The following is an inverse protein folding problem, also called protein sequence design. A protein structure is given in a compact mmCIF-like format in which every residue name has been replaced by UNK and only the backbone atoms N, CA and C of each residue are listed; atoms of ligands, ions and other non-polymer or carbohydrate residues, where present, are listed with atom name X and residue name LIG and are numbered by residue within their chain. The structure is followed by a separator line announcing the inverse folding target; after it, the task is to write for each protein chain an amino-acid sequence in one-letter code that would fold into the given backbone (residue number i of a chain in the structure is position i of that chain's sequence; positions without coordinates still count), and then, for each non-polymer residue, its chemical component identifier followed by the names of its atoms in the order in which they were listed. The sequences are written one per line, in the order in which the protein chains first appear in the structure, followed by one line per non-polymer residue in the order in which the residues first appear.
data_IF_374414398300
#
_entry.id   IF_374414398300
#
_cell.length_a   1.000
_cell.length_b   1.000
_cell.length_c   1.000
_cell.angle_alpha   90.00
_cell.angle_beta   90.00
_cell.angle_gamma   90.00
#
_symmetry.space_group_name_H-M   'P 1'
#
loop_
_entity.id
_entity.type
_entity.pdbx_description
1 polymer ?
#
# COMPACT_ATOMS: atom_id res chain seq x y z
N UNK A 1 58.62 -28.73 -35.29
CA UNK A 1 57.24 -28.34 -36.01
C UNK A 1 56.54 -29.42 -35.89
N UNK A 2 55.38 -29.56 -35.54
CA UNK A 2 54.35 -30.51 -35.61
C UNK A 2 53.16 -29.72 -35.41
N UNK A 3 51.87 -29.60 -35.75
CA UNK A 3 50.94 -28.92 -36.17
C UNK A 3 50.01 -28.34 -35.27
N UNK A 4 49.80 -27.65 -35.04
CA UNK A 4 48.50 -26.85 -34.11
C UNK A 4 46.91 -28.04 -34.63
N UNK A 5 45.87 -28.49 -33.23
CA UNK A 5 44.96 -28.77 -33.45
C UNK A 5 43.99 -27.85 -33.31
N UNK A 6 43.10 -27.37 -33.91
CA UNK A 6 42.08 -26.88 -33.75
C UNK A 6 41.00 -27.43 -32.95
N UNK A 7 40.85 -26.79 -31.45
CA UNK A 7 39.20 -27.46 -31.27
C UNK A 7 38.29 -26.44 -31.52
N UNK A 8 37.11 -27.28 -31.85
CA UNK A 8 35.99 -25.84 -31.93
C UNK A 8 35.48 -25.50 -30.83
N UNK A 9 35.26 -23.95 -30.99
CA UNK A 9 34.45 -23.46 -29.49
C UNK A 9 33.19 -23.41 -30.21
N UNK A 10 32.48 -24.03 -29.31
CA UNK A 10 30.88 -23.88 -29.29
C UNK A 10 30.41 -22.51 -28.48
N UNK A 11 30.19 -21.74 -29.55
CA UNK A 11 29.81 -20.45 -28.74
C UNK A 11 28.16 -20.86 -28.04
N UNK A 12 28.85 -20.14 -26.68
CA UNK A 12 27.49 -19.65 -25.68
C UNK A 12 26.51 -18.63 -26.00
N UNK A 13 24.96 -18.66 -26.12
CA UNK A 13 24.55 -17.88 -26.36
C UNK A 13 24.49 -16.54 -25.47
N UNK A 14 25.00 -15.17 -25.63
CA UNK A 14 25.35 -14.14 -24.90
C UNK A 14 23.33 -13.77 -24.62
N UNK A 15 23.31 -14.08 -23.55
CA UNK A 15 21.85 -13.72 -22.59
C UNK A 15 21.19 -11.97 -23.46
N UNK A 16 20.34 -12.10 -23.64
CA UNK A 16 19.69 -10.58 -24.32
C UNK A 16 19.57 -9.72 -22.77
N UNK A 17 20.19 -8.61 -22.60
CA UNK A 17 19.78 -7.58 -21.89
C UNK A 17 18.38 -7.35 -21.49
N UNK A 18 17.94 -7.78 -20.37
CA UNK A 18 16.57 -6.88 -20.27
C UNK A 18 16.51 -5.61 -19.85
N UNK A 19 15.71 -4.85 -20.42
CA UNK A 19 15.71 -3.42 -20.81
C UNK A 19 15.60 -2.78 -19.14
N UNK A 20 16.45 -1.90 -18.68
CA UNK A 20 17.08 -1.60 -17.59
C UNK A 20 15.92 0.30 -17.85
N UNK A 21 15.01 0.11 -17.46
CA UNK A 21 14.54 1.42 -17.50
C UNK A 21 15.46 2.56 -17.21
N UNK A 22 15.93 3.70 -18.06
CA UNK A 22 17.07 4.41 -17.93
C UNK A 22 15.81 6.20 -18.02
N UNK A 23 16.07 6.54 -16.88
CA UNK A 23 15.54 7.97 -17.42
C UNK A 23 14.36 8.56 -16.05
N UNK A 24 14.71 9.65 -15.52
CA UNK A 24 13.84 10.32 -14.45
C UNK A 24 11.93 10.07 -15.14
N UNK A 25 10.96 9.47 -14.68
CA UNK A 25 9.70 9.29 -14.98
C UNK A 25 9.43 10.61 -15.24
N UNK A 26 9.35 11.35 -16.59
CA UNK A 26 8.19 12.02 -16.69
C UNK A 26 6.89 11.88 -16.86
N UNK A 27 6.21 12.70 -15.82
CA UNK A 27 4.88 12.15 -15.48
C UNK A 27 3.59 11.93 -16.40
N UNK A 28 4.09 11.51 -17.32
CA UNK A 28 2.27 10.90 -17.18
C UNK A 28 1.57 10.41 -16.70
N UNK A 29 0.62 11.14 -16.40
CA UNK A 29 -0.58 10.70 -15.26
C UNK A 29 -0.90 9.08 -15.75
N UNK A 30 -0.32 8.07 -15.32
CA UNK A 30 -0.42 6.81 -15.30
C UNK A 30 -2.03 6.20 -15.46
N UNK A 31 -2.62 6.17 -16.56
CA UNK A 31 -3.68 5.01 -16.81
C UNK A 31 -4.26 4.18 -15.96
N UNK A 32 -5.29 5.33 -14.76
CA UNK A 32 -5.66 4.72 -13.31
C UNK A 32 -7.21 4.77 -13.45
N UNK A 33 -8.13 4.16 -12.70
CA UNK A 33 -9.37 4.73 -12.87
C UNK A 33 -9.75 6.07 -12.80
N UNK A 34 -8.99 6.75 -11.81
CA UNK A 34 -8.80 8.46 -11.37
C UNK A 34 -9.00 8.83 -12.98
N UNK A 35 -8.21 8.51 -13.63
CA UNK A 35 -8.38 9.41 -14.94
C UNK A 35 -9.04 9.10 -15.91
N UNK A 36 -10.08 7.99 -15.68
CA UNK A 36 -11.10 7.40 -16.47
C UNK A 36 -12.53 7.74 -16.12
N UNK A 37 -12.65 8.25 -14.93
CA UNK A 37 -13.91 8.30 -14.37
C UNK A 37 -14.75 9.86 -14.25
N UNK A 38 -15.95 9.78 -14.93
CA UNK A 38 -16.42 11.14 -15.08
C UNK A 38 -16.42 12.42 -14.35
N UNK A 39 -15.71 12.92 -13.95
CA UNK A 39 -15.68 14.49 -13.02
C UNK A 39 -17.06 14.94 -12.64
N UNK A 40 -17.55 15.06 -13.59
CA UNK A 40 -19.17 15.44 -13.43
C UNK A 40 -20.23 14.86 -12.67
N UNK A 41 -20.07 13.78 -13.05
CA UNK A 41 -20.65 12.58 -12.23
C UNK A 41 -20.12 12.61 -10.49
N UNK A 42 -18.54 12.31 -10.19
CA UNK A 42 -18.47 12.73 -9.22
C UNK A 42 -18.72 13.98 -8.26
N UNK A 43 -18.86 15.08 -8.91
CA UNK A 43 -18.84 16.28 -8.44
C UNK A 43 -20.69 16.17 -8.46
N UNK A 44 -21.35 16.06 -9.13
CA UNK A 44 -22.76 16.15 -8.89
C UNK A 44 -23.33 15.22 -8.07
N UNK A 45 -22.78 13.76 -7.74
CA UNK A 45 -23.15 12.93 -6.31
C UNK A 45 -22.48 13.21 -5.43
N UNK A 46 -21.40 14.22 -5.46
CA UNK A 46 -20.61 14.14 -3.88
C UNK A 46 -21.26 15.37 -3.52
N UNK A 47 -21.50 16.61 -4.54
CA UNK A 47 -22.14 17.70 -4.27
C UNK A 47 -21.13 18.48 -3.74
N UNK A 48 -20.24 18.77 -4.88
CA UNK A 48 -18.84 18.73 -4.04
C UNK A 48 -18.43 19.88 -5.50
N UNK A 49 -17.81 21.09 -4.73
CA UNK A 49 -17.48 22.17 -5.35
C UNK A 49 -16.60 22.01 -6.50
N UNK A 50 -15.88 21.63 -6.85
CA UNK A 50 -14.59 20.82 -7.96
C UNK A 50 -14.41 19.44 -7.69
N UNK A 51 -14.36 18.58 -8.98
CA UNK A 51 -13.46 17.80 -8.89
C UNK A 51 -12.18 17.97 -9.49
N UNK A 52 -10.82 17.44 -9.29
CA UNK A 52 -9.67 17.51 -10.31
C UNK A 52 -8.42 16.42 -9.72
N UNK A 53 -8.47 15.75 -10.72
CA UNK A 53 -7.44 14.49 -10.82
C UNK A 53 -5.72 15.01 -9.71
N UNK A 54 -5.81 14.06 -8.92
CA UNK A 54 -4.88 14.61 -7.88
C UNK A 54 -3.57 13.66 -8.36
N UNK A 55 -2.39 14.10 -9.21
CA UNK A 55 -1.46 12.68 -10.14
C UNK A 55 -0.28 12.38 -9.44
N UNK A 56 -0.71 12.75 -8.14
CA UNK A 56 0.63 12.14 -6.79
C UNK A 56 0.46 11.02 -6.73
N UNK A 57 1.53 10.66 -6.88
CA UNK A 57 2.09 9.11 -6.77
C UNK A 57 1.79 9.11 -5.27
N UNK A 58 0.16 8.19 -4.65
CA UNK A 58 0.14 7.87 -3.47
C UNK A 58 0.66 6.57 -3.54
N UNK A 59 0.94 6.39 -1.81
CA UNK A 59 1.00 5.31 -1.63
C UNK A 59 0.41 4.18 -1.47
N UNK A 60 0.40 3.08 -1.80
CA UNK A 60 -0.41 1.80 -1.60
C UNK A 60 -1.24 2.04 -0.16
N UNK A 61 -2.90 1.78 -0.79
CA UNK A 61 -3.57 1.52 0.65
C UNK A 61 -2.93 0.10 0.81
N UNK A 62 -2.00 0.10 1.69
CA UNK A 62 -1.64 -0.95 2.84
C UNK A 62 -2.86 -1.65 3.50
N UNK A 63 -3.41 -2.89 3.01
CA UNK A 63 -4.35 -3.59 3.48
C UNK A 63 -4.38 -5.07 3.12
N UNK A 64 -5.19 -5.48 3.91
CA UNK A 64 -5.84 -7.60 3.00
C UNK A 64 -7.36 -7.30 2.40
N UNK A 65 -6.90 -6.81 0.97
CA UNK A 65 -5.96 -6.76 0.50
C UNK A 65 -5.37 -5.72 0.27
N UNK A 66 -4.23 -5.03 -0.70
CA UNK A 66 -3.72 -3.95 -1.10
C UNK A 66 -4.14 -3.35 -2.13
N UNK A 67 -4.40 -1.84 -1.94
CA UNK A 67 -4.60 -1.13 -3.30
C UNK A 67 -3.55 -0.34 -3.98
N UNK A 68 -3.33 -0.39 -5.49
CA UNK A 68 -3.27 0.68 -6.22
C UNK A 68 -4.11 1.77 -6.28
N UNK A 69 -4.00 2.94 -5.57
CA UNK A 69 -4.71 4.00 -5.23
C UNK A 69 -4.27 5.32 -5.94
N UNK A 70 -5.66 5.51 -6.75
CA UNK A 70 -5.87 7.00 -7.11
C UNK A 70 -6.88 7.79 -6.69
N UNK A 71 -6.19 9.37 -6.62
CA UNK A 71 -7.01 10.57 -5.94
C UNK A 71 -7.32 11.18 -6.86
N UNK A 72 -8.91 12.03 -6.54
CA UNK A 72 -9.23 13.04 -6.32
C UNK A 72 -9.63 14.11 -5.58
N UNK A 73 -9.21 15.18 -5.83
CA UNK A 73 -9.61 16.00 -4.86
C UNK A 73 -11.03 16.67 -5.02
N UNK A 74 -11.96 16.98 -3.63
CA UNK A 74 -12.86 17.27 -3.78
C UNK A 74 -12.98 18.89 -3.44
N UNK A 75 -12.04 19.36 -3.74
CA UNK A 75 -12.46 21.21 -3.17
C UNK A 75 -11.06 21.91 -3.93
N UNK A 76 -11.30 23.38 -3.59
CA UNK A 76 -9.66 23.99 -4.56
C UNK A 76 -8.71 24.22 -3.37
N UNK A 77 -8.81 23.62 -2.31
CA UNK A 77 -7.96 23.90 -1.35
C UNK A 77 -7.06 22.22 -1.54
N UNK A 78 -5.58 22.12 -1.75
CA UNK A 78 -4.75 21.18 -1.65
C UNK A 78 -4.57 20.23 -0.74
N UNK A 79 -5.66 20.54 0.56
CA UNK A 79 -5.08 19.81 1.58
C UNK A 79 -6.56 19.39 1.88
N UNK A 80 -7.73 19.73 1.13
CA UNK A 80 -8.62 19.56 0.74
C UNK A 80 -9.49 17.66 0.72
N UNK A 81 -10.82 17.28 1.56
CA UNK A 81 -11.03 15.91 0.92
C UNK A 81 -10.72 15.34 -0.30
N UNK A 82 -10.79 14.29 -0.27
CA UNK A 82 -10.45 13.23 -1.36
C UNK A 82 -11.06 12.42 -1.54
N UNK A 83 -11.63 11.95 -3.01
CA UNK A 83 -11.75 10.47 -3.46
C UNK A 83 -10.89 9.92 -3.84
N UNK A 84 -10.33 8.72 -3.22
CA UNK A 84 -9.69 7.57 -3.12
C UNK A 84 -10.85 6.77 -4.03
N UNK A 85 -10.12 5.99 -5.63
CA UNK A 85 -9.66 4.52 -6.21
C UNK A 85 -8.96 4.34 -6.46
N UNK A 86 -9.13 2.75 -6.09
CA UNK A 86 -8.14 1.64 -5.73
C UNK A 86 -8.71 0.44 -6.08
N UNK A 87 -7.56 0.00 -6.92
CA UNK A 87 -7.62 -1.95 -7.68
C UNK A 87 -6.38 -2.43 -6.66
N UNK A 88 -6.94 -3.90 -6.19
CA UNK A 88 -6.19 -4.58 -5.32
C UNK A 88 -4.81 -4.96 -6.29
N UNK A 89 -3.75 -5.01 -6.00
CA UNK A 89 -2.40 -5.23 -6.54
C UNK A 89 -2.40 -6.71 -7.02
N UNK A 90 -2.60 -7.05 -6.11
CA UNK A 90 -2.55 -9.07 -6.18
C UNK A 90 -4.56 -9.25 -6.71
N UNK A 91 -4.74 -10.33 -7.66
CA UNK A 91 -6.26 -11.33 -7.86
C UNK A 91 -6.77 -11.56 -6.23
N UNK A 92 -7.95 -11.35 -7.06
CA UNK A 92 -8.90 -11.41 -5.88
C UNK A 92 -9.69 -12.52 -6.30
N UNK A 93 -10.49 -13.07 -5.44
CA UNK A 93 -11.58 -14.37 -5.57
C UNK A 93 -12.51 -13.88 -4.84
N UNK A 94 -13.69 -14.37 -4.59
CA UNK A 94 -14.41 -14.04 -3.99
C UNK A 94 -14.80 -14.55 -2.43
N UNK A 95 -13.68 -15.18 -1.90
CA UNK A 95 -13.14 -15.51 -0.60
C UNK A 95 -12.59 -14.59 -0.12
N UNK A 96 -11.38 -13.64 -0.71
CA UNK A 96 -10.87 -12.28 -0.57
C UNK A 96 -11.67 -11.14 -0.73
N UNK A 97 -12.45 -11.33 -0.88
CA UNK A 97 -13.85 -10.24 -0.85
C UNK A 97 -14.62 -10.19 0.80
N UNK A 98 -15.03 -11.57 1.10
CA UNK A 98 -15.69 -12.42 2.26
C UNK A 98 -14.33 -12.21 3.52
N UNK A 99 -13.56 -11.90 3.45
CA UNK A 99 -12.33 -12.03 4.38
C UNK A 99 -12.03 -9.95 4.22
N UNK A 100 -11.82 -9.75 3.30
CA UNK A 100 -11.99 -8.19 3.55
C UNK A 100 -13.24 -7.71 4.16
N UNK A 101 -14.11 -8.36 4.24
CA UNK A 101 -15.50 -7.77 4.59
C UNK A 101 -15.41 -8.62 5.89
N UNK A 102 -14.72 -9.17 6.62
CA UNK A 102 -15.38 -9.86 7.91
C UNK A 102 -13.63 -8.68 8.77
N UNK A 103 -12.58 -8.65 7.91
CA UNK A 103 -11.86 -7.77 8.42
C UNK A 103 -12.13 -6.49 8.54
N UNK A 104 -12.78 -5.66 7.79
CA UNK A 104 -13.93 -4.56 8.17
C UNK A 104 -14.65 -4.97 9.26
N UNK A 105 -15.19 -5.75 9.55
CA UNK A 105 -15.98 -5.59 10.65
C UNK A 105 -15.75 -6.41 12.23
N UNK A 106 -14.28 -6.48 12.21
CA UNK A 106 -13.71 -6.22 13.39
C UNK A 106 -13.57 -5.00 14.05
N UNK A 107 -13.45 -3.80 12.90
CA UNK A 107 -12.91 -2.75 13.26
C UNK A 107 -14.02 -1.94 14.40
N UNK A 108 -15.16 -2.72 14.73
CA UNK A 108 -16.41 -2.29 15.37
C UNK A 108 -17.18 -0.52 14.86
N UNK A 109 -16.35 -0.45 13.17
CA UNK A 109 -16.79 1.03 12.80
C UNK A 109 -18.55 1.00 12.35
N UNK A 110 -18.80 1.36 11.20
CA UNK A 110 -20.41 1.60 10.57
C UNK A 110 -20.28 0.42 10.03
N UNK A 111 -20.90 -0.81 10.18
CA UNK A 111 -21.84 -1.96 10.45
C UNK A 111 -22.23 -1.56 8.13
N UNK A 112 -21.10 -2.58 7.81
CA UNK A 112 -21.28 -2.68 6.13
C UNK A 112 -22.55 -3.20 5.82
N UNK A 113 -23.07 -2.79 4.58
CA UNK A 113 -24.00 -3.46 3.45
C UNK A 113 -23.61 -3.89 2.16
N UNK A 114 -24.26 -4.80 2.13
CA UNK A 114 -24.54 -5.68 0.78
C UNK A 114 -24.43 -4.69 -0.66
N UNK A 115 -24.14 -4.35 -1.32
CA UNK A 115 -23.72 -4.13 -2.64
C UNK A 115 -24.11 -4.84 -3.74
N UNK A 116 -24.72 -4.40 -5.07
CA UNK A 116 -24.78 -5.08 -6.59
C UNK A 116 -23.57 -4.62 -6.96
N UNK A 117 -22.32 -4.48 -7.23
CA UNK A 117 -21.53 -4.20 -8.17
C UNK A 117 -20.36 -5.85 -8.21
N UNK A 118 -20.15 -5.52 -9.67
CA UNK A 118 -19.59 -6.11 -9.84
C UNK A 118 -20.05 -7.91 -9.73
N UNK A 119 -18.98 -8.58 -9.07
CA UNK A 119 -19.38 -10.36 -8.52
C UNK A 119 -19.97 -10.26 -6.99
N UNK A 120 -20.26 -9.25 -6.81
CA UNK A 120 -20.28 -8.76 -5.51
C UNK A 120 -20.17 -7.56 -4.52
N UNK A 121 -19.64 -7.07 -3.76
CA UNK A 121 -19.90 -5.83 -2.79
C UNK A 121 -20.00 -6.24 -1.27
N UNK A 122 -19.71 -5.08 -0.64
CA UNK A 122 -20.06 -4.32 0.30
C UNK A 122 -19.57 -2.87 0.80
N UNK A 123 -20.26 -2.12 1.62
CA UNK A 123 -19.77 -1.00 1.55
C UNK A 123 -20.97 0.10 3.06
N UNK A 124 -20.63 0.87 3.25
CA UNK A 124 -21.02 2.12 4.21
C UNK A 124 -21.03 3.21 3.41
N UNK A 125 -21.25 4.50 4.54
CA UNK A 125 -21.03 5.98 4.34
C UNK A 125 -20.00 6.45 3.85
N UNK A 126 -19.16 5.70 3.75
CA UNK A 126 -17.43 5.96 3.45
C UNK A 126 -16.36 5.29 2.28
N UNK A 127 -17.35 4.34 1.74
CA UNK A 127 -16.80 3.35 0.91
C UNK A 127 -17.89 2.53 0.27
N UNK A 128 -17.42 1.81 -0.78
CA UNK A 128 -17.77 0.54 -1.53
C UNK A 128 -16.85 -0.19 -1.78
N UNK A 129 -16.33 -1.47 -1.59
CA UNK A 129 -15.56 -2.49 -2.10
C UNK A 129 -16.18 -3.31 -2.72
N UNK A 130 -15.75 -4.20 -3.84
CA UNK A 130 -16.37 -4.93 -4.59
C UNK A 130 -15.50 -5.81 -5.71
N UNK A 131 -15.98 -7.44 -5.89
CA UNK A 131 -15.11 -7.96 -6.60
C UNK A 131 -15.66 -7.55 -8.34
N UNK A 132 -14.38 -7.10 -8.93
CA UNK A 132 -15.24 -7.17 -10.71
C UNK A 132 -13.18 -7.72 -11.04
N UNK A 133 -14.13 -8.91 -12.17
CA UNK A 133 -12.83 -9.17 -12.92
C UNK A 133 -11.62 -10.01 -12.46
N UNK A 134 -11.91 -10.34 -11.46
CA UNK A 134 -10.92 -10.88 -10.60
C UNK A 134 -10.00 -10.21 -9.91
N UNK A 135 -10.45 -8.94 -9.77
CA UNK A 135 -9.78 -7.69 -8.51
C UNK A 135 -10.84 -6.98 -7.71
N UNK A 136 -10.50 -7.04 -6.74
CA UNK A 136 -11.33 -5.99 -5.42
C UNK A 136 -10.97 -4.63 -6.40
N UNK A 137 -12.43 -3.87 -6.18
CA UNK A 137 -11.94 -2.75 -6.62
C UNK A 137 -12.60 -1.49 -5.20
N UNK A 138 -12.14 -0.59 -4.66
CA UNK A 138 -12.26 0.26 -3.70
C UNK A 138 -12.40 1.69 -3.88
N UNK A 139 -13.29 1.93 -3.85
CA UNK A 139 -14.05 3.42 -3.94
C UNK A 139 -14.37 4.11 -2.42
N UNK A 140 -13.55 5.07 -1.82
CA UNK A 140 -13.29 5.57 -0.48
C UNK A 140 -13.39 7.33 -0.27
N UNK A 141 -13.84 7.85 0.61
CA UNK A 141 -13.55 9.12 0.85
C UNK A 141 -14.67 9.76 1.44
N UNK A 142 -15.29 11.46 1.60
CA UNK A 142 -15.92 12.22 2.83
C UNK A 142 -17.43 11.35 2.93
N UNK A 143 -17.92 11.46 4.34
CA UNK A 143 -19.24 10.62 4.57
C UNK A 143 -20.05 11.13 3.42
N UNK A 144 -20.87 10.27 3.04
CA UNK A 144 -21.96 10.18 2.05
C UNK A 144 -22.54 9.37 2.02
N UNK A 145 -23.94 8.99 1.71
CA UNK A 145 -25.19 7.88 1.54
C UNK A 145 -24.22 6.49 0.83
N UNK A 146 -24.31 5.60 1.00
CA UNK A 146 -24.24 4.31 0.93
C UNK A 146 -24.72 4.52 -0.93
N UNK A 147 -25.56 4.98 -1.04
CA UNK A 147 -25.99 5.19 -2.55
C UNK A 147 -25.43 5.84 -3.59
N UNK A 148 -25.34 6.92 -2.95
CA UNK A 148 -23.51 7.76 -3.36
C UNK A 148 -22.84 7.17 -4.11
N UNK A 149 -21.88 6.18 -3.04
CA UNK A 149 -21.23 5.53 -3.01
C UNK A 149 -21.27 4.14 -4.02
N UNK A 150 -22.24 3.84 -3.87
CA UNK A 150 -22.90 2.78 -5.03
C UNK A 150 -22.76 3.13 -6.39
N UNK A 151 -23.45 4.18 -6.82
CA UNK A 151 -23.14 5.18 -7.85
C UNK A 151 -21.88 5.49 -8.58
N UNK A 152 -20.56 5.79 -7.67
CA UNK A 152 -19.52 5.86 -7.95
C UNK A 152 -18.93 4.22 -8.21
N UNK A 153 -19.56 3.39 -7.16
CA UNK A 153 -19.04 2.23 -7.32
C UNK A 153 -19.27 1.51 -9.23
N UNK A 154 -20.54 1.83 -9.58
CA UNK A 154 -21.13 1.74 -10.91
C UNK A 154 -20.34 2.35 -12.05
N UNK A 155 -19.77 3.90 -11.78
CA UNK A 155 -18.83 4.51 -12.29
C UNK A 155 -17.18 3.69 -12.47
N UNK A 156 -16.96 3.13 -11.61
CA UNK A 156 -15.57 2.11 -11.52
C UNK A 156 -16.01 0.69 -12.42
N UNK A 157 -17.14 0.38 -12.39
CA UNK A 157 -17.19 -0.78 -12.93
C UNK A 157 -17.16 -1.06 -14.18
N UNK A 158 -17.67 0.48 -14.76
CA UNK A 158 -17.93 0.95 -16.33
C UNK A 158 -16.18 1.07 -16.80
N UNK A 159 -15.49 1.71 -16.34
CA UNK A 159 -14.19 2.14 -16.43
C UNK A 159 -12.96 1.83 -16.06
N UNK A 160 -13.18 0.61 -15.41
CA UNK A 160 -12.13 -0.42 -15.19
C UNK A 160 -11.71 -1.31 -16.34
N UNK A 161 -12.95 -1.82 -17.02
CA UNK A 161 -12.44 -3.06 -18.11
C UNK A 161 -11.20 -2.19 -18.58
N UNK A 162 -9.72 -2.96 -19.18
CA UNK A 162 -8.73 -2.81 -19.94
C UNK A 162 -7.84 -1.48 -19.48
N UNK A 163 -7.78 -1.64 -17.90
CA UNK A 163 -6.52 -1.01 -16.97
C UNK A 163 -5.75 -1.71 -17.13
N UNK A 164 -4.53 -1.19 -16.81
CA UNK A 164 -3.11 -1.93 -16.90
C UNK A 164 -3.35 -2.58 -15.79
N UNK A 165 -2.54 -3.35 -15.82
CA UNK A 165 -1.93 -4.66 -14.63
C UNK A 165 -1.36 -3.52 -13.79
N UNK A 166 -1.63 -3.37 -12.51
CA UNK A 166 -0.49 -2.58 -11.17
C UNK A 166 1.42 -3.51 -11.80
N UNK A 167 1.88 -2.34 -11.79
CA UNK A 167 2.89 -2.87 -12.11
C UNK A 167 3.60 -3.70 -10.81
N UNK A 168 4.29 -4.67 -10.83
CA UNK A 168 4.71 -5.78 -9.62
C UNK A 168 5.31 -5.28 -8.68
N UNK A 169 6.06 -4.57 -9.51
CA UNK A 169 7.52 -3.21 -8.71
C UNK A 169 7.44 -2.20 -8.91
N UNK A 170 7.11 -1.44 -7.71
CA UNK A 170 8.18 -0.45 -7.33
C UNK A 170 8.57 -0.54 -6.28
N UNK A 171 10.00 -0.82 -6.37
CA UNK A 171 11.43 -1.18 -5.65
C UNK A 171 12.02 0.41 -5.60
N UNK A 172 12.51 0.41 -4.52
CA UNK A 172 13.42 1.41 -3.75
C UNK A 172 14.65 0.76 -3.47
N UNK A 173 16.03 1.01 -3.72
CA UNK A 173 17.24 0.56 -3.71
C UNK A 173 17.29 0.63 -2.07
N UNK A 174 16.83 1.57 -1.46
CA UNK A 174 16.72 1.92 -0.09
C UNK A 174 15.62 0.86 0.60
N UNK A 175 14.96 0.65 0.42
CA UNK A 175 13.64 -0.52 0.60
C UNK A 175 14.09 -1.49 0.74
N UNK A 176 15.50 -2.03 -0.34
CA UNK A 176 15.99 -3.77 -0.75
C UNK A 176 16.60 -4.27 0.51
N UNK A 177 17.23 -3.24 1.40
CA UNK A 177 18.04 -3.72 2.18
C UNK A 177 16.61 -4.58 3.16
N UNK A 178 15.55 -3.93 3.66
CA UNK A 178 14.98 -4.96 4.31
C UNK A 178 14.58 -6.33 4.00
N UNK A 179 14.44 -6.96 2.48
CA UNK A 179 13.32 -7.06 1.76
C UNK A 179 14.00 -9.01 2.66
N UNK A 180 14.88 -9.29 2.45
CA UNK A 180 15.00 -10.67 3.14
C UNK A 180 14.47 -10.54 4.35
N UNK A 181 14.67 -9.26 5.42
CA UNK A 181 13.74 -9.44 6.61
C UNK A 181 12.42 -9.52 6.67
N UNK A 182 12.08 -8.82 6.08
CA UNK A 182 10.91 -8.66 5.54
C UNK A 182 10.09 -10.35 5.06
N UNK A 183 10.78 -11.26 4.47
CA UNK A 183 10.45 -12.34 4.16
C UNK A 183 10.35 -13.26 5.03
N UNK A 184 11.32 -12.98 6.39
CA UNK A 184 11.39 -13.88 7.69
C UNK A 184 10.11 -13.21 8.27
N UNK A 185 9.31 -12.03 8.62
CA UNK A 185 8.68 -11.34 9.09
C UNK A 185 7.09 -11.85 8.46
N UNK A 186 6.98 -11.58 7.34
CA UNK A 186 5.98 -12.55 6.71
C UNK A 186 6.09 -13.53 6.42
N UNK A 187 6.55 -14.73 6.85
CA UNK A 187 6.91 -16.39 6.44
C UNK A 187 6.87 -16.35 4.90
N UNK A 188 6.93 -15.70 4.56
CA UNK A 188 7.21 -16.01 2.67
C UNK A 188 7.81 -15.24 1.90
N UNK A 189 8.64 -14.52 0.77
CA UNK A 189 8.86 -14.17 -0.18
C UNK A 189 7.60 -12.65 -0.86
N UNK A 190 7.91 -11.49 -0.63
CA UNK A 190 7.36 -10.24 -1.46
C UNK A 190 7.01 -11.28 -2.65
N UNK A 191 5.33 -11.06 -3.18
CA UNK A 191 5.46 -10.98 -4.48
C UNK A 191 5.43 -9.71 -5.52
N UNK A 192 5.02 -8.65 -4.80
CA UNK A 192 4.40 -7.55 -5.19
C UNK A 192 5.50 -6.50 -3.75
N UNK A 193 6.57 -5.35 -4.31
CA UNK A 193 6.65 -4.44 -3.68
C UNK A 193 6.11 -3.38 -4.44
N UNK A 194 5.94 -2.36 -3.39
CA UNK A 194 5.19 -0.60 -3.41
C UNK A 194 5.53 0.37 -2.31
N UNK A 195 7.47 0.43 -3.13
CA UNK A 195 7.72 1.04 -2.28
C UNK A 195 7.34 2.73 -2.78
N UNK A 196 7.20 3.91 -1.90
CA UNK A 196 6.53 5.09 -2.28
C UNK A 196 7.69 6.00 -1.42
N UNK A 197 7.09 7.63 -1.49
CA UNK A 197 7.54 8.28 -0.77
C UNK A 197 6.34 9.08 -0.10
N UNK A 198 6.70 9.99 0.78
CA UNK A 198 5.31 10.72 1.03
C UNK A 198 5.52 11.99 0.56
N UNK A 199 4.82 13.17 0.81
CA UNK A 199 4.61 14.36 0.22
C UNK A 199 6.12 15.29 0.71
N UNK A 200 6.74 14.86 1.90
CA UNK A 200 7.76 15.75 2.69
C UNK A 200 9.09 14.80 2.30
N UNK A 201 8.94 13.86 1.62
CA UNK A 201 10.17 12.96 1.36
C UNK A 201 10.19 11.46 1.95
N UNK A 202 9.57 11.53 3.46
CA UNK A 202 9.63 10.50 4.08
C UNK A 202 9.16 8.98 3.27
N UNK A 203 10.26 7.69 3.32
CA UNK A 203 10.20 6.73 2.68
C UNK A 203 9.16 5.63 3.23
N UNK A 204 8.33 4.90 2.63
CA UNK A 204 7.49 4.21 2.58
C UNK A 204 7.71 3.10 2.22
N UNK A 205 8.20 1.89 2.60
CA UNK A 205 8.85 0.66 1.58
C UNK A 205 7.58 0.00 1.73
N UNK A 206 7.43 -1.18 1.23
CA UNK A 206 5.83 -2.06 1.46
C UNK A 206 5.84 -3.63 0.17
N UNK A 207 6.34 -4.93 1.24
CA UNK A 207 6.65 -5.80 0.68
C UNK A 207 4.82 -6.72 0.94
N UNK A 208 4.48 -6.99 0.27
CA UNK A 208 3.09 -7.56 -0.20
C UNK A 208 3.26 -9.32 -0.71
N UNK A 209 2.20 -10.20 -0.13
CA UNK A 209 2.15 -11.25 -0.08
C UNK A 209 0.75 -11.75 -0.40
N UNK A 210 0.10 -13.11 -0.89
CA UNK A 210 -1.72 -13.18 -1.40
C UNK A 210 -2.37 -12.93 0.35
N UNK A 211 -1.58 -13.17 1.55
CA UNK A 211 -2.26 -13.21 2.85
C UNK A 211 -1.80 -12.23 4.12
N UNK A 212 -0.36 -11.72 3.68
CA UNK A 212 0.21 -10.95 4.94
C UNK A 212 1.14 -9.73 3.75
N UNK A 213 0.91 -8.68 4.89
CA UNK A 213 1.65 -7.45 4.00
C UNK A 213 2.62 -7.08 5.43
N UNK A 214 3.93 -6.48 5.28
CA UNK A 214 4.22 -5.71 5.77
C UNK A 214 5.15 -4.59 5.05
N UNK A 215 4.57 -3.39 5.88
CA UNK A 215 4.92 -1.85 5.39
C UNK A 215 5.31 -1.08 6.42
N UNK A 216 6.11 -0.14 6.01
CA UNK A 216 6.57 1.01 7.27
C UNK A 216 6.04 2.32 6.70
N UNK A 217 5.99 3.29 7.55
CA UNK A 217 4.83 4.28 7.59
C UNK A 217 5.33 5.11 8.38
N UNK A 218 5.46 6.62 7.81
CA UNK A 218 6.34 7.95 8.85
C UNK A 218 4.87 8.92 8.98
N UNK A 219 4.67 8.92 10.59
CA UNK A 219 3.69 10.20 10.55
C UNK A 219 4.53 11.54 11.18
N UNK A 220 4.49 12.58 10.90
CA UNK A 220 5.03 13.64 11.61
C UNK A 220 3.62 14.09 12.35
N UNK A 221 4.40 14.19 13.89
CA UNK A 221 3.03 14.52 14.83
C UNK A 221 3.89 15.85 16.05
N UNK A 222 3.29 16.76 16.38
CA UNK A 222 3.93 17.69 16.98
C UNK A 222 4.85 17.67 18.11
N UNK A 223 4.34 16.25 19.15
CA UNK A 223 4.89 15.67 20.12
C UNK A 223 4.56 14.40 19.74
N UNK A 224 6.31 13.88 19.66
CA UNK A 224 6.13 12.93 19.25
C UNK A 224 6.55 11.66 20.60
N UNK A 225 6.97 12.55 21.69
CA UNK A 225 7.60 11.88 22.73
C UNK A 225 6.19 11.44 23.75
N UNK A 226 5.16 12.43 23.37
CA UNK A 226 3.96 12.14 24.49
C UNK A 226 3.20 11.08 23.40
N UNK A 227 3.51 10.51 22.11
CA UNK A 227 3.05 9.14 21.43
C UNK A 227 3.93 7.48 21.73
N UNK A 228 4.46 7.86 22.35
CA UNK A 228 5.51 7.42 22.44
C UNK A 228 5.01 6.54 23.94
N UNK A 229 4.32 7.18 25.23
CA UNK A 229 4.39 6.96 26.26
C UNK A 229 3.35 5.78 26.63
N UNK A 230 2.10 6.20 25.60
CA UNK A 230 1.26 4.67 25.63
C UNK A 230 1.58 3.34 25.24
N UNK A 231 2.83 3.72 24.59
CA UNK A 231 3.44 2.65 24.04
C UNK A 231 4.52 2.33 24.96
N UNK A 232 5.26 3.28 25.18
CA UNK A 232 6.42 2.52 26.91
C UNK A 232 5.43 1.73 27.81
N UNK A 233 4.35 2.08 28.41
CA UNK A 233 3.67 1.79 29.06
C UNK A 233 2.74 0.36 29.15
N UNK A 234 2.73 0.05 27.59
CA UNK A 234 1.67 -1.51 27.34
C UNK A 234 2.33 -2.53 27.83
N UNK A 235 1.57 -3.64 28.36
CA UNK A 235 2.32 -4.61 29.19
C UNK A 235 2.91 -5.79 27.76
N UNK A 236 2.34 -5.23 26.47
CA UNK A 236 2.80 -6.16 25.70
C UNK A 236 4.12 -5.15 24.68
N UNK A 237 4.67 -3.98 25.29
CA UNK A 237 5.94 -3.32 24.69
C UNK A 237 6.87 -4.35 24.91
N UNK A 238 7.90 -4.35 23.87
CA UNK A 238 9.05 -4.96 24.32
C UNK A 238 10.58 -3.54 23.55
N UNK A 239 10.94 -3.02 24.40
CA UNK A 239 12.41 -2.03 23.67
C UNK A 239 13.01 -2.86 22.49
N UNK A 240 13.69 -1.38 21.85
CA UNK A 240 14.62 -2.08 20.84
C UNK A 240 15.38 -0.85 20.61
N UNK A 241 16.67 -0.74 20.33
CA UNK A 241 17.39 -0.34 20.39
C UNK A 241 18.00 0.71 19.17
N UNK A 242 16.41 1.22 18.45
CA UNK A 242 16.36 2.30 17.09
C UNK A 242 15.86 3.57 17.30
N UNK A 243 16.06 4.29 16.66
CA UNK A 243 15.79 5.94 17.04
C UNK A 243 16.02 6.53 17.96
N UNK A 244 15.36 7.26 18.50
CA UNK A 244 15.83 8.06 20.25
C UNK A 244 14.92 7.06 21.39
N UNK A 245 14.05 6.35 20.59
CA UNK A 245 13.05 5.20 21.40
C UNK A 245 12.67 4.57 20.36
N UNK A 246 12.49 3.25 20.56
CA UNK A 246 11.86 1.95 19.62
C UNK A 246 11.08 0.81 20.50
N UNK A 247 9.84 0.40 20.30
CA UNK A 247 9.06 -0.74 20.98
C UNK A 247 8.52 -1.87 19.99
N UNK A 248 8.51 -2.52 19.92
CA UNK A 248 7.65 -4.19 19.58
C UNK A 248 6.24 -4.08 19.97
N UNK A 249 5.39 -3.99 19.54
CA UNK A 249 4.45 -4.34 20.67
C UNK A 249 3.88 -6.34 20.58
N UNK A 250 4.29 -7.22 21.28
CA UNK A 250 3.91 -8.78 20.58
C UNK A 250 2.86 -9.07 21.13
N UNK A 251 1.30 -8.59 20.89
CA UNK A 251 0.57 -8.99 20.84
C UNK A 251 -0.06 -8.57 19.15
N UNK A 252 0.47 -7.73 18.63
CA UNK A 252 -0.07 -7.19 17.80
C UNK A 252 1.62 -7.39 16.14
N UNK A 253 2.96 -7.42 16.76
CA UNK A 253 3.78 -7.36 15.95
C UNK A 253 4.37 -6.20 15.42
N UNK A 254 3.50 -5.00 15.62
CA UNK A 254 3.42 -3.91 15.11
C UNK A 254 5.36 -3.25 15.91
N UNK A 255 5.79 -2.70 14.92
CA UNK A 255 7.14 -2.20 15.13
C UNK A 255 6.74 -0.43 15.63
N UNK A 256 7.41 0.32 16.94
CA UNK A 256 6.73 2.15 16.89
C UNK A 256 8.40 2.30 17.04
N UNK A 257 8.83 3.29 16.04
CA UNK A 257 10.12 4.26 16.45
C UNK A 257 9.96 5.51 16.21
N UNK A 258 10.46 6.07 17.64
CA UNK A 258 10.57 7.87 17.02
C UNK A 258 11.78 7.96 17.24
N UNK A 259 12.16 9.09 16.39
CA UNK A 259 13.22 10.09 15.39
C UNK A 259 13.08 11.33 15.95
N UNK A 260 13.77 12.30 16.55
CA UNK A 260 13.39 13.68 17.36
C UNK A 260 12.17 13.49 17.69
N UNK A 261 12.26 15.07 17.94
CA UNK A 261 10.64 15.00 18.52
C UNK A 261 9.11 15.47 17.80
N UNK A 262 9.31 15.13 16.19
CA UNK A 262 8.41 15.41 15.34
C UNK A 262 7.88 14.20 14.41
N UNK A 263 8.70 12.98 14.54
CA UNK A 263 8.31 12.20 13.47
C UNK A 263 8.70 10.42 14.37
N UNK A 264 7.13 9.60 13.94
CA UNK A 264 6.95 8.45 14.38
C UNK A 264 7.33 7.57 13.21
N UNK A 265 8.24 6.13 13.40
CA UNK A 265 7.91 5.54 12.06
C UNK A 265 7.27 4.64 12.84
N UNK A 266 6.28 3.23 11.99
CA UNK A 266 5.63 2.67 11.99
C UNK A 266 5.72 1.28 11.09
N UNK A 267 6.01 0.01 11.93
CA UNK A 267 6.92 -0.79 11.06
C UNK A 267 5.44 -1.82 11.63
N UNK A 268 4.45 -1.81 10.13
CA UNK A 268 2.96 -2.86 10.89
C UNK A 268 3.03 -3.88 10.21
N UNK A 269 3.07 -5.46 10.54
CA UNK A 269 2.52 -6.31 9.89
C UNK A 269 1.40 -6.77 9.76
N UNK A 270 0.60 -6.77 8.55
CA UNK A 270 -1.06 -7.27 8.60
C UNK A 270 -0.89 -8.83 8.19
N UNK A 271 -1.90 -9.40 8.43
CA UNK A 271 -1.95 -10.96 8.35
C UNK A 271 -1.59 -12.08 9.13
N UNK A 272 -0.19 -11.33 9.56
CA UNK A 272 1.12 -11.82 10.28
C UNK A 272 0.17 -12.23 12.13
N UNK A 273 -0.46 -13.59 12.43
CA UNK A 273 -0.60 -13.31 13.56
C UNK A 273 0.93 -13.24 14.72
N UNK A 274 1.23 -12.71 15.72
CA UNK A 274 2.12 -13.08 16.67
C UNK A 274 3.32 -13.08 16.11
N UNK A 275 3.97 -12.19 15.04
CA UNK A 275 4.93 -12.25 14.43
C UNK A 275 6.20 -12.25 15.61
N UNK A 276 7.53 -13.32 15.59
CA UNK A 276 8.38 -13.50 16.21
C UNK A 276 8.72 -11.86 16.52
N UNK A 277 8.93 -11.67 17.57
CA UNK A 277 9.80 -10.11 17.95
C UNK A 277 11.03 -9.84 17.56
N UNK A 278 11.63 -10.54 17.50
CA UNK A 278 13.03 -10.73 17.66
C UNK A 278 12.93 -10.31 15.98
N UNK A 279 12.21 -11.33 14.97
CA UNK A 279 12.50 -10.51 13.76
C UNK A 279 12.05 -9.77 13.70
N UNK A 280 10.57 -9.29 14.18
CA UNK A 280 10.60 -7.59 13.52
C UNK A 280 11.33 -6.85 13.99
N UNK A 281 12.57 -6.85 15.30
CA UNK A 281 13.76 -6.32 15.39
C UNK A 281 14.58 -6.49 14.79
N UNK A 282 14.72 -7.85 13.77
CA UNK A 282 15.95 -7.98 12.95
C UNK A 282 15.54 -7.21 11.85
N UNK A 283 14.51 -6.87 11.78
CA UNK A 283 13.93 -6.17 10.34
C UNK A 283 14.10 -4.43 10.72
N UNK A 284 13.34 -4.62 11.74
CA UNK A 284 13.92 -2.67 12.20
C UNK A 284 15.33 -2.19 11.94
N UNK A 285 16.13 -2.74 12.73
CA UNK A 285 17.33 -2.15 12.12
C UNK A 285 17.84 -2.88 11.20
N UNK A 286 17.64 -3.37 10.04
CA UNK A 286 17.59 -3.63 8.54
C UNK A 286 17.75 -2.54 7.83
N UNK A 287 16.27 -1.51 8.43
CA UNK A 287 16.17 -0.31 7.75
C UNK A 287 15.93 0.71 8.54
N UNK A 288 17.08 0.86 9.35
CA UNK A 288 17.22 1.76 10.48
C UNK A 288 17.78 2.96 9.57
N UNK A 289 18.86 2.80 9.05
CA UNK A 289 19.43 4.08 8.04
C UNK A 289 18.13 4.90 7.22
N UNK A 290 17.17 4.46 6.99
CA UNK A 290 16.17 5.16 6.63
C UNK A 290 15.49 5.99 7.23
N UNK A 291 15.37 6.10 8.60
CA UNK A 291 14.33 6.75 9.16
C UNK A 291 15.20 7.19 10.11
N UNK A 292 16.41 7.18 10.53
CA UNK A 292 17.47 7.59 11.71
C UNK A 292 18.05 9.10 11.23
N UNK A 293 17.91 9.76 10.22
CA UNK A 293 18.70 10.75 9.72
C UNK A 293 17.63 12.25 9.98
#
# INVERSE_FOLDING_TARGET
MPPLVSVPTTETPTPTPTPTPSGPATSKVADTLCTRVNETLVQTTLGVPVVRIQPKQTPADFGLPTYDVCQLGLSTSPSGPVLRMGISVLPATKTELAAAQKAYAATKAEPAKPVALGDGGFGTSRFVVFLLAGRLVKVSGPPATLAKYVVLGQEAVRQAPGLPYPAPLIARDECERGTAKAAQVMGAPAMIRRDSETAVGDLVCGWITSTNVLYTTVRRVPDAEAVMVPIRKAATSQPFPLGDEGYVDTATGRGTIRVGTDKIVDLVPLGVPHPDPDTMVSFALSISGLYTH
#
